data_IF_363157648907
#
_entry.id   IF_363157648907
#
_cell.length_a   1.000
_cell.length_b   1.000
_cell.length_c   1.000
_cell.angle_alpha   90.00
_cell.angle_beta   90.00
_cell.angle_gamma   90.00
#
_symmetry.space_group_name_H-M   'P 1'
#
loop_
_entity.id
_entity.type
_entity.pdbx_description
1 polymer ?
#
# COMPACT_ATOMS: atom_id res chain seq x y z
N UNK A 1 -1.08 -21.30 34.17
CA UNK A 1 -1.29 -19.83 34.03
C UNK A 1 -1.50 -19.22 32.73
N UNK A 2 -1.67 -19.79 31.46
CA UNK A 2 -1.91 -19.04 30.20
C UNK A 2 -2.40 -17.58 30.60
N UNK A 3 -1.69 -16.45 30.25
CA UNK A 3 -2.18 -15.07 30.38
C UNK A 3 -2.77 -15.58 28.84
N UNK A 4 -4.06 -14.65 28.65
CA UNK A 4 -4.72 -13.94 27.22
C UNK A 4 -3.73 -13.75 26.56
N UNK A 5 -2.94 -13.76 25.54
CA UNK A 5 -2.32 -13.75 24.36
C UNK A 5 -3.38 -12.28 23.56
N UNK A 6 -3.30 -10.83 24.21
CA UNK A 6 -3.83 -10.02 23.14
C UNK A 6 -2.92 -9.34 21.80
N UNK A 7 -3.12 -9.94 20.74
CA UNK A 7 -2.67 -9.56 19.55
C UNK A 7 -2.15 -8.31 18.79
N UNK A 8 -0.94 -7.71 19.26
CA UNK A 8 -0.60 -6.36 18.69
C UNK A 8 -0.40 -6.61 17.25
N UNK A 9 -1.03 -5.16 16.90
CA UNK A 9 -0.87 -4.77 15.15
C UNK A 9 -0.44 -3.52 15.05
N UNK A 10 0.73 -3.02 14.41
CA UNK A 10 1.07 -2.23 13.89
C UNK A 10 1.51 -1.71 12.43
N UNK A 11 1.36 -0.71 11.65
CA UNK A 11 1.19 -0.28 10.47
C UNK A 11 1.96 1.21 10.16
N UNK A 12 2.39 1.35 9.04
CA UNK A 12 2.57 2.55 8.83
C UNK A 12 2.59 2.89 7.22
N UNK A 13 1.80 4.34 7.16
CA UNK A 13 1.57 4.90 5.02
C UNK A 13 2.95 5.28 4.67
N UNK A 14 4.02 4.99 5.18
CA UNK A 14 5.44 5.64 5.13
C UNK A 14 5.74 6.92 5.71
N UNK A 15 7.02 7.50 5.81
CA UNK A 15 7.27 8.35 6.52
C UNK A 15 8.49 9.41 5.52
N UNK A 16 8.37 10.55 5.40
CA UNK A 16 9.12 11.44 4.85
C UNK A 16 9.18 12.85 5.98
N UNK A 17 9.04 13.76 4.34
CA UNK A 17 8.88 15.51 5.21
C UNK A 17 7.44 15.49 4.60
N UNK A 18 6.65 15.66 5.52
CA UNK A 18 5.28 16.14 5.80
C UNK A 18 4.60 17.41 5.99
N UNK A 19 5.27 18.63 5.28
CA UNK A 19 5.17 19.90 5.99
C UNK A 19 3.36 19.83 6.43
N UNK A 20 3.42 19.88 8.10
CA UNK A 20 2.17 19.87 8.26
C UNK A 20 1.50 20.85 7.94
N UNK A 21 2.32 22.26 7.95
CA UNK A 21 1.57 23.93 7.71
C UNK A 21 1.15 23.93 5.58
N UNK A 22 1.36 22.71 5.07
CA UNK A 22 1.17 22.67 3.37
C UNK A 22 0.15 21.13 3.51
N UNK A 23 -0.24 20.60 4.52
CA UNK A 23 -1.30 19.48 4.82
C UNK A 23 -2.62 20.06 4.56
N UNK A 24 -3.54 19.86 3.43
CA UNK A 24 -5.24 20.15 3.68
C UNK A 24 -5.23 18.97 5.28
N UNK A 25 -6.52 20.11 5.56
CA UNK A 25 -6.86 19.37 7.03
C UNK A 25 -8.12 17.61 6.59
N UNK A 26 -8.55 17.98 4.99
CA UNK A 26 -9.69 16.84 4.19
C UNK A 26 -8.29 16.09 3.83
N UNK A 27 -6.79 16.39 3.28
CA UNK A 27 -5.84 14.94 2.93
C UNK A 27 -5.53 14.89 4.00
N UNK A 28 -5.43 15.19 4.92
CA UNK A 28 -4.82 14.58 6.48
C UNK A 28 -5.93 13.65 7.13
N UNK A 29 -7.07 14.02 7.21
CA UNK A 29 -8.04 13.51 7.44
C UNK A 29 -7.98 11.79 6.45
N UNK A 30 -8.14 12.19 5.11
CA UNK A 30 -8.12 10.76 4.40
C UNK A 30 -7.10 10.11 4.58
N UNK A 31 -6.21 10.18 5.07
CA UNK A 31 -4.92 9.72 5.36
C UNK A 31 -5.13 8.90 6.44
N UNK A 32 -5.76 9.41 7.67
CA UNK A 32 -6.30 8.94 8.67
C UNK A 32 -7.33 7.69 8.35
N UNK A 33 -8.03 8.32 7.58
CA UNK A 33 -9.10 7.32 7.58
C UNK A 33 -8.47 6.12 6.70
N UNK A 34 -7.36 6.12 5.90
CA UNK A 34 -6.89 4.97 4.63
C UNK A 34 -6.16 3.76 5.82
N UNK A 35 -5.44 4.45 7.15
CA UNK A 35 -4.73 3.85 8.04
C UNK A 35 -5.60 2.94 8.71
N UNK A 36 -6.72 3.98 9.17
CA UNK A 36 -7.70 3.23 10.17
C UNK A 36 -7.96 1.52 9.76
N UNK A 37 -8.81 1.95 7.90
CA UNK A 37 -9.18 0.77 6.99
C UNK A 37 -7.88 0.21 6.94
N UNK A 38 -6.60 -0.35 7.19
CA UNK A 38 -5.76 -0.60 6.65
C UNK A 38 -5.77 -1.58 8.14
N UNK A 39 -5.71 -0.77 9.51
CA UNK A 39 -5.50 -1.51 10.45
C UNK A 39 -6.89 -2.50 10.95
N UNK A 40 -8.20 -1.76 10.60
CA UNK A 40 -9.19 -2.49 10.69
C UNK A 40 -9.28 -4.04 10.01
N UNK A 41 -8.62 -4.28 8.84
CA UNK A 41 -8.63 -5.39 8.30
C UNK A 41 -7.51 -6.31 8.39
N UNK A 42 -6.37 -6.12 8.98
CA UNK A 42 -5.55 -6.75 9.98
C UNK A 42 -6.13 -7.48 10.84
N UNK A 43 -7.05 -6.46 12.08
CA UNK A 43 -7.09 -6.81 13.32
C UNK A 43 -8.80 -7.86 13.00
N UNK A 44 -9.01 -7.75 11.74
CA UNK A 44 -10.71 -8.69 11.81
C UNK A 44 -9.99 -10.10 11.62
N UNK A 45 -8.87 -10.08 10.99
CA UNK A 45 -8.15 -11.44 10.62
C UNK A 45 -7.84 -12.01 12.11
N UNK A 46 -7.02 -11.10 12.66
CA UNK A 46 -6.58 -11.33 14.58
C UNK A 46 -7.75 -12.08 15.38
N UNK A 47 -8.63 -10.95 15.16
CA UNK A 47 -9.99 -11.56 16.10
C UNK A 47 -10.75 -12.59 15.95
N UNK A 48 -10.64 -12.96 14.27
CA UNK A 48 -11.18 -14.18 13.60
C UNK A 48 -9.94 -15.61 14.35
N UNK A 49 -9.41 -15.42 14.72
CA UNK A 49 -8.11 -16.64 15.36
C UNK A 49 -6.95 -16.81 14.25
N UNK A 50 -7.09 -16.08 13.13
CA UNK A 50 -6.45 -15.87 11.59
C UNK A 50 -4.96 -15.98 12.19
N UNK A 51 -4.09 -15.89 11.18
CA UNK A 51 -2.48 -16.07 11.46
C UNK A 51 -1.87 -14.79 11.61
N UNK A 52 -0.57 -14.21 12.39
CA UNK A 52 0.01 -12.72 12.05
C UNK A 52 0.21 -12.87 10.63
N UNK A 53 0.49 -13.87 9.67
CA UNK A 53 1.00 -13.70 8.09
C UNK A 53 -0.95 -13.32 7.31
N UNK A 54 -1.42 -14.09 7.82
CA UNK A 54 -2.70 -13.33 7.09
C UNK A 54 -2.88 -12.51 7.13
N UNK A 55 -3.18 -11.73 8.66
CA UNK A 55 -3.14 -10.43 9.22
C UNK A 55 -2.58 -8.87 8.53
N UNK A 56 -0.63 -9.15 8.46
CA UNK A 56 -0.06 -8.47 8.17
C UNK A 56 -0.04 -8.06 6.18
N UNK A 57 -0.63 -9.29 5.87
CA UNK A 57 -0.85 -9.62 4.13
C UNK A 57 -2.40 -8.73 3.98
N UNK A 58 -3.55 -8.95 4.81
CA UNK A 58 -4.60 -8.03 4.64
C UNK A 58 -4.49 -6.49 4.60
N UNK A 59 -3.94 -6.35 5.90
CA UNK A 59 -3.45 -4.87 6.31
C UNK A 59 -2.50 -4.27 5.07
N UNK A 60 -1.37 -4.70 4.47
CA UNK A 60 -0.49 -4.23 3.50
C UNK A 60 -1.43 -4.26 2.20
N UNK A 61 -2.08 -5.18 1.76
CA UNK A 61 -3.52 -4.82 0.56
C UNK A 61 -4.32 -4.09 0.90
N UNK A 62 -4.55 -3.81 1.81
CA UNK A 62 -5.83 -2.46 2.16
C UNK A 62 -4.60 -0.97 1.99
N UNK A 63 -3.46 -1.10 2.68
CA UNK A 63 -2.68 0.04 2.00
C UNK A 63 -2.40 0.19 0.44
N UNK A 64 -1.75 -1.04 0.10
CA UNK A 64 -2.08 -0.75 -1.75
C UNK A 64 -3.17 -0.51 -2.46
N UNK A 65 -4.11 -0.91 -1.87
CA UNK A 65 -5.59 -0.46 -2.99
C UNK A 65 -5.59 0.73 -2.39
N UNK A 66 -5.22 1.85 -1.96
CA UNK A 66 -5.68 3.10 -1.10
C UNK A 66 -4.85 4.17 -2.24
N UNK A 67 -4.86 5.00 -3.15
CA UNK A 67 -4.13 5.35 -4.17
C UNK A 67 -3.67 6.71 -3.28
N UNK A 68 -4.07 6.93 -1.61
CA UNK A 68 -3.25 7.79 -1.09
C UNK A 68 -1.19 7.36 -0.28
N UNK A 69 -1.14 5.99 -0.67
CA UNK A 69 0.09 5.89 0.15
C UNK A 69 0.35 5.33 -1.40
N UNK A 70 1.81 5.12 -1.01
CA UNK A 70 2.93 5.35 -2.13
C UNK A 70 3.45 3.36 -2.86
N UNK A 71 2.27 2.57 -2.76
CA UNK A 71 2.28 1.05 -2.96
C UNK A 71 1.38 0.63 -3.98
N UNK A 72 1.58 -0.30 -4.73
CA UNK A 72 0.05 -0.84 -5.42
C UNK A 72 -0.52 0.25 -6.00
N UNK A 73 -1.39 0.57 -6.39
CA UNK A 73 -2.74 1.62 -6.87
C UNK A 73 -1.69 2.87 -6.64
N UNK A 74 -1.41 3.22 -5.78
CA UNK A 74 -0.54 4.88 -5.49
C UNK A 74 0.90 4.62 -5.65
N UNK A 75 1.47 3.74 -6.42
CA UNK A 75 2.73 4.07 -6.51
C UNK A 75 3.06 4.85 -7.53
N UNK A 76 4.35 5.58 -6.95
CA UNK A 76 5.14 6.82 -7.56
C UNK A 76 5.35 6.21 -8.98
N UNK A 77 5.86 7.05 -9.84
CA UNK A 77 6.50 6.93 -11.25
C UNK A 77 8.13 6.93 -11.13
N UNK A 78 8.60 5.80 -11.81
CA UNK A 78 10.41 6.01 -11.90
C UNK A 78 10.15 7.24 -13.11
N UNK A 79 11.71 7.65 -13.48
CA UNK A 79 12.63 8.36 -14.26
C UNK A 79 11.81 8.65 -15.56
N UNK A 80 11.47 7.14 -16.11
CA UNK A 80 11.17 6.90 -17.72
C UNK A 80 9.44 6.42 -17.59
N UNK A 81 8.69 7.36 -16.37
CA UNK A 81 7.35 7.25 -16.67
C UNK A 81 6.36 6.24 -16.19
N UNK A 82 7.07 4.81 -15.33
CA UNK A 82 6.32 3.47 -15.34
C UNK A 82 6.23 3.41 -13.59
N UNK A 83 5.53 2.56 -12.96
CA UNK A 83 5.25 2.21 -12.05
C UNK A 83 6.21 0.88 -11.84
N UNK A 84 6.88 0.46 -10.49
CA UNK A 84 7.53 -0.38 -10.52
C UNK A 84 7.61 -0.71 -9.21
N UNK A 85 7.32 -1.69 -8.72
CA UNK A 85 6.74 -1.93 -7.27
C UNK A 85 7.83 -3.01 -6.56
N UNK A 86 8.15 -3.14 -5.22
CA UNK A 86 8.83 -4.15 -4.61
C UNK A 86 7.74 -4.51 -3.66
N UNK A 87 8.12 -5.35 -3.09
CA UNK A 87 7.18 -6.31 -1.79
C UNK A 87 7.98 -6.96 -0.97
N UNK A 88 7.86 -7.64 0.32
CA UNK A 88 8.51 -9.02 0.88
C UNK A 88 7.52 -8.90 2.16
N UNK A 89 7.65 -10.18 2.33
CA UNK A 89 6.98 -10.77 3.83
C UNK A 89 8.18 -11.89 4.12
N UNK A 90 7.58 -11.97 5.61
CA UNK A 90 8.64 -13.01 6.44
C UNK A 90 7.72 -13.14 7.74
N UNK A 91 7.71 -14.62 7.92
CA UNK A 91 7.09 -15.45 8.87
C UNK A 91 7.96 -15.78 9.96
N UNK A 92 8.00 -15.18 10.98
CA UNK A 92 8.94 -15.41 12.20
C UNK A 92 9.10 -16.73 12.62
N UNK A 93 7.74 -17.37 12.91
CA UNK A 93 7.92 -18.81 13.50
C UNK A 93 8.84 -19.94 12.81
N UNK A 94 8.65 -19.88 11.42
CA UNK A 94 9.07 -20.51 10.68
C UNK A 94 10.51 -19.99 9.85
N UNK A 95 10.82 -18.65 10.07
CA UNK A 95 11.57 -18.09 9.84
C UNK A 95 11.77 -18.21 7.98
N UNK A 96 10.36 -18.04 7.13
CA UNK A 96 10.14 -18.15 5.80
C UNK A 96 9.64 -16.83 5.32
N UNK A 97 10.79 -16.51 4.02
CA UNK A 97 10.29 -15.23 3.73
C UNK A 97 10.27 -15.33 2.05
N UNK A 98 9.77 -14.01 2.08
CA UNK A 98 9.33 -14.26 0.37
C UNK A 98 9.32 -12.56 -0.27
N UNK A 99 9.74 -12.32 -1.15
CA UNK A 99 9.63 -11.05 -2.01
C UNK A 99 9.98 -11.07 -3.54
N UNK A 100 9.28 -9.91 -4.06
CA UNK A 100 9.44 -9.78 -5.54
C UNK A 100 10.00 -8.30 -5.40
N UNK A 101 10.53 -7.70 -6.63
CA UNK A 101 11.30 -6.32 -7.21
C UNK A 101 11.05 -5.88 -8.50
N UNK A 102 10.88 -4.89 -9.03
CA UNK A 102 10.67 -4.60 -10.40
C UNK A 102 9.25 -4.77 -10.75
N UNK A 103 8.35 -5.18 -9.92
CA UNK A 103 7.38 -5.74 -10.41
C UNK A 103 6.51 -4.44 -11.13
N UNK A 104 6.32 -4.62 -12.93
CA UNK A 104 5.12 -3.06 -13.15
C UNK A 104 3.94 -3.57 -13.11
N UNK A 105 3.23 -2.36 -12.40
CA UNK A 105 1.89 -2.70 -12.53
C UNK A 105 1.27 -2.78 -13.90
N UNK A 106 -0.35 -2.86 -13.31
CA UNK A 106 -1.12 -2.95 -14.47
C UNK A 106 -0.78 -1.77 -15.66
N UNK A 107 0.02 -1.95 -16.77
CA UNK A 107 0.28 -0.66 -17.59
C UNK A 107 -1.06 -0.21 -17.52
N UNK A 108 -0.47 1.36 -17.23
CA UNK A 108 -1.69 2.61 -17.12
C UNK A 108 -2.14 2.40 -18.90
N UNK A 109 -3.45 3.01 -18.94
CA UNK A 109 -4.17 2.63 -20.42
C UNK A 109 -3.03 4.11 -20.88
N UNK A 110 -2.42 3.97 -22.30
CA UNK A 110 -1.89 5.57 -22.87
C UNK A 110 -1.94 6.20 -23.02
N UNK A 111 -2.00 7.45 -22.47
CA UNK A 111 -2.98 8.80 -22.45
C UNK A 111 -3.66 8.97 -24.15
N UNK A 112 -4.64 9.10 -23.95
CA UNK A 112 -5.63 8.67 -25.84
C UNK A 112 -4.36 9.52 -26.32
N UNK A 113 -4.43 8.71 -27.71
CA UNK A 113 -2.90 9.29 -28.60
C UNK A 113 -3.52 10.89 -29.24
N UNK A 114 -2.13 11.03 -28.74
CA UNK A 114 -2.23 12.35 -29.51
C UNK A 114 -2.33 12.07 -30.75
N UNK A 115 -3.50 12.41 -31.34
CA UNK A 115 -4.26 12.27 -32.72
C UNK A 115 -3.11 12.87 -33.69
N UNK A 116 -1.98 12.11 -35.17
CA UNK A 116 -1.56 12.23 -35.61
C UNK A 116 -2.67 12.97 -36.77
N UNK A 117 -2.17 14.78 -36.18
CA UNK A 117 -3.08 15.61 -37.16
C UNK A 117 -1.93 15.58 -38.51
N UNK A 118 -1.50 14.95 -39.49
CA UNK A 118 -0.97 14.73 -40.53
C UNK A 118 -2.18 15.57 -41.69
N UNK A 119 -1.76 16.52 -41.81
CA UNK A 119 -2.47 17.16 -43.21
C UNK A 119 -1.76 18.72 -43.37
N UNK A 120 -0.98 19.25 -44.18
CA UNK A 120 -1.16 19.37 -45.70
C UNK A 120 -0.94 20.18 -46.06
N UNK A 121 -0.20 21.21 -46.60
CA UNK A 121 -0.43 22.52 -47.21
C UNK A 121 0.69 23.12 -47.00
#
# INVERSE_FOLDING_TARGET
MTHPILPVLVIHGGAGVMDRSRMPADQAQATHAGLAAALTAGLAVLTAGGTAIDAVTEAVKALEDDPLFNAGRGAVYTSDGTQEMDAAIMEGRARRAGAVAGVLGPRPHPPGGRGGGGGGG
#
